data_IF_264259289716
#
_entry.id   IF_264259289716
#
_cell.length_a   1.000
_cell.length_b   1.000
_cell.length_c   1.000
_cell.angle_alpha   90.00
_cell.angle_beta   90.00
_cell.angle_gamma   90.00
#
_symmetry.space_group_name_H-M   'P 1'
#
loop_
_entity.id
_entity.type
_entity.pdbx_description
1 polymer ?
#
# COMPACT_ATOMS: atom_id res chain seq x y z
N UNK A 1 -11.07 57.14 -16.87
CA UNK A 1 -10.45 55.62 -16.02
C UNK A 1 -11.21 54.79 -16.28
N UNK A 2 -10.67 53.25 -16.97
CA UNK A 2 -11.67 52.25 -16.32
C UNK A 2 -10.97 51.61 -15.31
N UNK A 3 -11.80 50.54 -14.43
CA UNK A 3 -11.95 49.44 -15.31
C UNK A 3 -13.60 48.92 -14.75
N UNK A 4 -13.76 48.31 -15.56
CA UNK A 4 -15.07 47.14 -15.35
C UNK A 4 -14.85 45.81 -15.88
N UNK A 5 -14.28 44.51 -15.43
CA UNK A 5 -14.04 42.90 -15.29
C UNK A 5 -13.68 42.73 -14.29
N UNK A 6 -14.93 42.20 -13.72
CA UNK A 6 -14.31 41.34 -12.48
C UNK A 6 -14.81 39.74 -12.75
N UNK A 7 -14.53 38.81 -13.36
CA UNK A 7 -14.21 37.09 -12.55
C UNK A 7 -15.29 36.51 -13.27
N UNK A 8 -14.53 35.90 -14.55
CA UNK A 8 -14.99 34.49 -14.90
C UNK A 8 -14.55 33.18 -13.97
N UNK A 9 -15.60 32.32 -14.13
CA UNK A 9 -15.46 31.11 -13.56
C UNK A 9 -14.02 30.45 -13.70
N UNK A 10 -13.59 29.74 -12.43
CA UNK A 10 -12.83 28.47 -12.37
C UNK A 10 -13.72 27.29 -10.83
N UNK A 11 -14.37 26.90 -11.78
CA UNK A 11 -14.76 25.54 -10.82
C UNK A 11 -13.94 24.74 -11.10
N UNK A 12 -12.98 23.77 -10.73
CA UNK A 12 -12.52 22.63 -10.07
C UNK A 12 -11.43 22.65 -9.17
N UNK A 13 -11.97 22.52 -7.85
CA UNK A 13 -10.92 21.73 -6.85
C UNK A 13 -11.60 19.97 -6.59
N UNK A 14 -10.66 19.53 -7.37
CA UNK A 14 -10.99 18.53 -6.78
C UNK A 14 -10.18 18.13 -5.82
N UNK A 15 -10.77 17.88 -4.66
CA UNK A 15 -10.56 17.32 -3.18
C UNK A 15 -9.71 16.19 -3.18
N UNK A 16 -8.67 15.47 -2.94
CA UNK A 16 -7.76 14.75 -3.18
C UNK A 16 -7.61 14.16 -1.43
N UNK A 17 -8.73 12.81 -0.79
CA UNK A 17 -8.61 12.20 0.10
C UNK A 17 -7.24 11.60 0.01
N UNK A 18 -6.71 11.51 1.32
CA UNK A 18 -5.14 10.31 1.56
C UNK A 18 -5.53 9.80 2.43
N UNK A 19 -5.48 7.95 2.57
CA UNK A 19 -5.54 7.11 3.33
C UNK A 19 -3.90 6.68 3.88
N UNK A 20 -3.95 6.34 5.27
CA UNK A 20 -2.47 6.68 5.75
C UNK A 20 -2.14 5.20 6.73
N UNK A 21 -1.60 4.07 6.42
CA UNK A 21 -1.64 2.83 6.95
C UNK A 21 -0.34 2.43 7.30
N UNK A 22 -0.15 2.59 9.00
CA UNK A 22 1.22 2.14 9.13
C UNK A 22 1.47 1.01 9.32
N UNK A 23 2.11 -0.15 8.79
CA UNK A 23 2.31 -1.77 9.19
C UNK A 23 3.00 -1.50 10.54
N UNK A 24 3.31 -2.77 11.43
CA UNK A 24 4.11 -2.57 12.26
C UNK A 24 4.25 -4.41 12.59
N UNK A 25 4.79 -4.90 12.09
CA UNK A 25 4.73 -6.24 12.30
C UNK A 25 5.26 -6.72 13.44
N UNK A 26 4.96 -7.50 15.05
CA UNK A 26 5.23 -7.54 16.15
C UNK A 26 5.72 -8.90 15.74
N UNK A 27 6.89 -9.04 16.11
CA UNK A 27 6.90 -10.54 16.50
C UNK A 27 7.21 -10.77 18.17
N UNK A 28 6.05 -11.49 18.50
CA UNK A 28 6.18 -12.20 19.90
C UNK A 28 7.52 -11.65 20.87
N UNK A 29 6.88 -10.35 21.79
CA UNK A 29 7.16 -11.05 23.52
C UNK A 29 6.25 -11.62 24.34
N UNK A 30 5.93 -12.75 24.93
CA UNK A 30 4.92 -12.97 25.50
C UNK A 30 3.98 -11.86 26.33
N UNK A 31 2.95 -11.69 25.78
CA UNK A 31 2.53 -11.06 26.33
C UNK A 31 1.24 -12.02 27.66
N UNK A 32 1.36 -11.86 28.91
CA UNK A 32 0.89 -12.92 29.62
C UNK A 32 -1.24 -12.40 29.39
N UNK A 33 -1.67 -13.46 29.33
CA UNK A 33 -3.26 -13.32 29.34
C UNK A 33 -3.81 -13.07 30.47
N UNK A 34 -4.39 -12.19 30.38
CA UNK A 34 -6.01 -11.64 31.60
C UNK A 34 -6.88 -12.86 31.59
N UNK A 35 -7.40 -13.10 31.60
CA UNK A 35 -9.00 -14.31 31.90
C UNK A 35 -10.06 -13.20 31.54
N UNK A 36 -11.15 -14.19 31.48
CA UNK A 36 -12.37 -14.22 31.34
C UNK A 36 -13.55 -12.81 30.57
N UNK A 37 -13.95 -13.70 29.41
CA UNK A 37 -15.20 -12.42 29.04
C UNK A 37 -16.58 -12.25 29.97
N UNK A 38 -16.96 -11.69 29.59
CA UNK A 38 -18.80 -11.45 29.71
C UNK A 38 -19.28 -10.74 28.20
N UNK A 39 -19.44 -11.62 27.18
CA UNK A 39 -20.44 -10.64 26.39
C UNK A 39 -22.09 -10.22 26.98
N UNK A 40 -22.45 -9.32 26.76
CA UNK A 40 -23.84 -8.98 26.47
C UNK A 40 -24.23 -9.06 24.86
N UNK A 41 -25.21 -9.41 24.38
CA UNK A 41 -26.08 -9.98 23.11
C UNK A 41 -27.11 -8.83 23.16
N UNK A 42 -27.29 -8.30 21.84
CA UNK A 42 -28.01 -7.40 21.33
C UNK A 42 -29.38 -8.27 20.82
N UNK A 43 -30.86 -8.06 20.76
CA UNK A 43 -31.58 -8.10 19.75
C UNK A 43 -31.64 -6.42 19.31
N UNK A 44 -32.78 -6.41 18.07
CA UNK A 44 -33.93 -7.14 17.61
C UNK A 44 -34.01 -6.95 16.26
N UNK A 45 -35.05 -8.24 16.23
CA UNK A 45 -35.77 -8.75 15.22
C UNK A 45 -36.09 -7.97 14.16
N UNK A 46 -36.65 -8.21 12.61
CA UNK A 46 -37.62 -8.16 11.35
C UNK A 46 -37.02 -8.75 10.21
N UNK A 47 -37.75 -9.33 9.47
CA UNK A 47 -38.90 -10.02 9.13
C UNK A 47 -38.88 -9.64 7.55
N UNK A 48 -39.42 -11.06 7.01
CA UNK A 48 -39.30 -12.01 5.99
C UNK A 48 -40.26 -11.16 4.60
N UNK A 49 -39.84 -11.01 3.57
CA UNK A 49 -40.70 -11.39 2.21
C UNK A 49 -40.02 -11.52 1.06
N UNK A 50 -40.36 -13.01 0.73
CA UNK A 50 -39.79 -13.11 -0.77
C UNK A 50 -40.89 -12.62 -2.33
N UNK A 51 -40.34 -12.17 -2.79
CA UNK A 51 -41.30 -12.71 -4.36
C UNK A 51 -40.65 -12.76 -5.36
N UNK A 52 -40.78 -13.80 -6.22
CA UNK A 52 -40.32 -14.50 -7.54
C UNK A 52 -41.28 -14.44 -8.58
N UNK A 53 -40.43 -13.65 -10.01
CA UNK A 53 -41.57 -14.03 -11.26
C UNK A 53 -40.77 -14.71 -12.17
N UNK A 54 -40.62 -15.35 -13.23
CA UNK A 54 -40.06 -16.15 -13.91
C UNK A 54 -40.18 -16.28 -14.79
N UNK A 55 -39.25 -16.34 -16.24
CA UNK A 55 -38.57 -16.42 -17.27
C UNK A 55 -40.19 -16.35 -18.58
N UNK A 56 -39.68 -15.64 -19.98
CA UNK A 56 -40.22 -16.40 -21.17
C UNK A 56 -39.30 -16.06 -22.20
N UNK A 57 -39.05 -17.05 -22.91
CA UNK A 57 -38.06 -17.21 -24.22
C UNK A 57 -38.79 -16.42 -25.31
N UNK A 58 -38.16 -15.63 -26.36
CA UNK A 58 -38.67 -15.68 -27.39
C UNK A 58 -37.30 -15.79 -28.39
N UNK A 59 -37.26 -16.28 -29.75
CA UNK A 59 -36.26 -17.05 -30.49
C UNK A 59 -36.66 -16.16 -32.11
N UNK A 60 -35.51 -16.64 -33.01
CA UNK A 60 -35.76 -16.95 -34.16
C UNK A 60 -34.88 -15.73 -35.09
N UNK A 61 -33.67 -16.19 -35.52
CA UNK A 61 -33.28 -16.50 -37.14
C UNK A 61 -33.05 -15.20 -38.08
N UNK A 62 -32.14 -15.28 -38.69
CA UNK A 62 -31.38 -15.16 -40.22
C UNK A 62 -29.72 -15.06 -40.06
N UNK A 63 -29.20 -15.68 -40.19
CA UNK A 63 -28.51 -16.42 -41.61
C UNK A 63 -27.82 -15.64 -42.63
N UNK A 64 -26.89 -16.10 -43.23
CA UNK A 64 -26.11 -15.63 -44.53
C UNK A 64 -25.03 -14.60 -44.84
N UNK A 65 -23.91 -14.57 -44.93
CA UNK A 65 -23.40 -15.93 -46.06
C UNK A 65 -21.55 -15.89 -46.20
N UNK A 66 -21.11 -17.05 -45.97
CA UNK A 66 -19.73 -17.33 -46.71
C UNK A 66 -19.03 -16.42 -47.71
N UNK A 67 -17.72 -16.39 -47.25
CA UNK A 67 -16.88 -16.09 -48.27
C UNK A 67 -15.49 -16.53 -48.12
N UNK A 68 -14.93 -17.54 -49.07
CA UNK A 68 -14.15 -18.13 -48.35
C UNK A 68 -12.16 -17.50 -48.73
N UNK A 69 -10.83 -17.87 -48.11
CA UNK A 69 -9.95 -17.96 -49.03
C UNK A 69 -8.82 -17.19 -48.72
N UNK A 70 -7.79 -16.88 -48.09
CA UNK A 70 -6.28 -17.30 -48.58
C UNK A 70 -5.19 -17.63 -47.66
N UNK A 71 -4.69 -18.97 -47.76
CA UNK A 71 -3.37 -19.72 -46.91
C UNK A 71 -2.08 -19.13 -47.66
N UNK A 72 -1.76 -18.21 -46.67
CA UNK A 72 -0.07 -18.11 -46.74
C UNK A 72 0.55 -18.15 -45.54
N UNK A 73 1.24 -20.21 -45.79
CA UNK A 73 2.19 -20.23 -44.92
C UNK A 73 3.86 -19.43 -44.61
N UNK A 74 3.79 -18.79 -43.80
CA UNK A 74 4.90 -17.65 -42.80
C UNK A 74 5.86 -19.27 -42.46
N UNK A 75 7.07 -19.41 -42.90
CA UNK A 75 7.66 -20.57 -42.12
C UNK A 75 8.16 -19.48 -40.80
N UNK A 76 8.28 -20.38 -39.35
CA UNK A 76 8.85 -19.78 -38.49
C UNK A 76 9.74 -20.22 -38.10
N UNK A 77 11.09 -19.38 -38.11
CA UNK A 77 12.43 -20.52 -38.05
C UNK A 77 12.60 -20.53 -36.56
N UNK A 78 12.42 -21.33 -35.78
CA UNK A 78 12.91 -21.59 -34.15
C UNK A 78 14.03 -21.04 -34.09
N UNK A 79 14.28 -20.23 -33.33
CA UNK A 79 15.18 -20.02 -32.56
C UNK A 79 15.33 -20.71 -31.00
N UNK A 80 15.81 -21.43 -30.67
CA UNK A 80 16.09 -21.74 -29.34
C UNK A 80 17.10 -21.05 -28.19
N UNK A 81 16.73 -19.62 -27.94
CA UNK A 81 17.46 -19.25 -26.85
C UNK A 81 17.22 -19.55 -25.37
N UNK A 82 18.73 -20.37 -24.97
CA UNK A 82 19.24 -20.93 -23.47
C UNK A 82 19.32 -19.67 -22.38
N UNK A 83 17.98 -19.37 -21.86
CA UNK A 83 18.59 -18.50 -20.68
C UNK A 83 19.79 -18.60 -19.97
N UNK A 84 20.99 -17.88 -20.01
CA UNK A 84 21.60 -17.95 -19.59
C UNK A 84 21.31 -16.81 -17.99
N UNK A 85 21.82 -16.90 -16.59
CA UNK A 85 21.79 -16.47 -15.69
C UNK A 85 22.23 -15.54 -15.82
N UNK A 86 21.12 -14.22 -15.55
CA UNK A 86 21.74 -12.77 -15.40
C UNK A 86 21.45 -12.36 -14.12
N UNK A 87 22.35 -12.39 -13.46
CA UNK A 87 22.75 -11.97 -11.93
C UNK A 87 22.06 -10.35 -11.74
N UNK A 88 20.97 -9.93 -11.48
CA UNK A 88 21.02 -8.76 -11.80
C UNK A 88 21.41 -7.99 -10.49
N UNK A 89 22.98 -7.51 -10.49
CA UNK A 89 23.29 -6.63 -9.52
C UNK A 89 23.03 -5.91 -9.27
N UNK A 90 21.67 -5.34 -8.03
CA UNK A 90 21.22 -4.57 -7.99
C UNK A 90 22.04 -3.13 -7.64
N UNK A 91 22.25 -2.10 -8.57
CA UNK A 91 22.28 -0.49 -8.55
C UNK A 91 22.16 -0.35 -6.94
N UNK A 92 23.40 0.00 -6.27
CA UNK A 92 23.44 0.58 -4.79
C UNK A 92 23.20 2.22 -5.07
N UNK A 93 22.16 2.64 -4.63
CA UNK A 93 22.07 4.02 -4.42
C UNK A 93 23.07 4.36 -3.51
N UNK A 94 24.35 4.95 -3.95
CA UNK A 94 25.18 5.70 -3.03
C UNK A 94 24.92 6.67 -2.17
N UNK A 95 23.88 6.91 -1.33
CA UNK A 95 23.92 7.94 0.15
C UNK A 95 24.96 7.33 1.27
N UNK A 96 26.08 7.02 0.98
CA UNK A 96 26.74 6.96 2.28
C UNK A 96 26.10 7.04 3.57
N UNK A 97 26.17 6.42 4.82
CA UNK A 97 26.12 6.51 5.84
C UNK A 97 27.13 6.77 6.34
N UNK A 98 27.51 7.81 7.09
CA UNK A 98 28.47 8.80 7.87
C UNK A 98 29.37 7.60 8.69
N UNK A 99 30.31 7.43 8.69
CA UNK A 99 31.83 6.82 9.28
C UNK A 99 31.99 7.54 10.30
N UNK A 100 31.59 6.88 11.54
CA UNK A 100 32.06 7.89 12.60
C UNK A 100 33.28 7.29 12.95
N UNK A 101 34.53 7.58 12.72
CA UNK A 101 35.86 7.17 13.39
C UNK A 101 35.59 8.25 14.94
N UNK A 102 35.97 7.16 15.50
CA UNK A 102 36.63 7.69 16.97
C UNK A 102 37.19 8.29 17.28
N UNK A 103 37.45 9.59 17.65
CA UNK A 103 38.53 10.14 17.99
C UNK A 103 37.87 11.73 18.83
N UNK A 104 38.49 11.52 20.05
CA UNK A 104 38.72 12.43 21.54
C UNK A 104 39.31 13.65 20.99
N UNK A 105 38.59 14.84 20.65
CA UNK A 105 38.97 16.31 21.83
C UNK A 105 37.69 16.84 21.36
N UNK A 106 37.53 18.08 22.24
CA UNK A 106 37.03 18.84 22.72
C UNK A 106 36.92 19.98 21.43
N UNK A 107 36.11 20.38 20.65
CA UNK A 107 35.80 21.42 20.14
C UNK A 107 34.35 21.41 19.53
N UNK A 108 33.77 22.57 19.49
CA UNK A 108 32.32 22.41 19.43
C UNK A 108 32.12 23.17 17.69
N UNK A 109 32.17 22.15 16.92
CA UNK A 109 31.82 21.91 15.55
C UNK A 109 30.40 22.52 15.46
N UNK A 110 29.90 23.29 15.16
CA UNK A 110 28.17 23.16 14.52
C UNK A 110 27.98 21.76 13.87
N UNK A 111 26.68 21.36 14.38
CA UNK A 111 26.25 20.02 13.77
C UNK A 111 25.95 20.80 12.70
N UNK A 112 26.58 20.07 10.99
CA UNK A 112 25.91 20.58 9.91
C UNK A 112 24.87 20.02 9.80
N UNK A 113 24.02 21.15 9.50
CA UNK A 113 22.51 21.53 9.52
C UNK A 113 22.29 20.57 8.27
N UNK A 114 21.12 19.10 8.44
CA UNK A 114 21.06 18.05 7.51
C UNK A 114 20.16 19.00 6.29
N UNK A 115 20.96 18.71 5.20
CA UNK A 115 20.19 19.02 3.86
C UNK A 115 18.88 18.36 3.54
N UNK A 116 17.84 18.72 3.57
CA UNK A 116 16.76 17.73 3.17
C UNK A 116 16.25 18.19 1.52
N UNK A 117 15.93 17.24 0.65
CA UNK A 117 15.46 17.56 -0.43
C UNK A 117 13.88 18.51 -0.52
N UNK A 118 13.98 19.28 -1.32
CA UNK A 118 12.65 20.45 -1.50
C UNK A 118 11.81 20.11 -2.52
N UNK A 119 11.92 19.16 -3.29
CA UNK A 119 11.00 18.74 -4.27
C UNK A 119 11.76 16.86 -4.82
N UNK A 120 10.48 16.30 -5.07
CA UNK A 120 10.60 14.96 -5.28
C UNK A 120 11.61 14.97 -6.56
N UNK A 121 12.38 14.13 -6.82
CA UNK A 121 13.51 13.74 -8.03
C UNK A 121 12.76 13.51 -9.18
N UNK A 122 13.34 13.62 -10.45
CA UNK A 122 12.56 13.12 -11.71
C UNK A 122 13.03 11.14 -11.61
N UNK A 123 13.86 11.19 -11.20
CA UNK A 123 13.92 9.69 -10.65
C UNK A 123 13.08 9.13 -10.10
N UNK A 124 12.53 9.22 -8.77
CA UNK A 124 11.18 9.76 -7.75
C UNK A 124 10.06 9.13 -8.40
N UNK A 125 9.65 10.54 -9.50
CA UNK A 125 8.57 10.85 -10.26
C UNK A 125 8.79 9.14 -11.08
N UNK A 126 9.64 9.06 -11.85
CA UNK A 126 9.65 8.05 -13.27
C UNK A 126 9.68 6.42 -12.54
N UNK A 127 10.27 6.27 -11.39
CA UNK A 127 10.20 5.46 -10.57
C UNK A 127 8.82 4.98 -10.18
N UNK A 128 8.13 6.29 -8.96
CA UNK A 128 6.58 6.14 -8.90
C UNK A 128 5.51 5.61 -10.06
N UNK A 129 6.12 6.60 -11.16
CA UNK A 129 4.99 6.30 -12.11
C UNK A 129 4.88 5.12 -12.82
N UNK A 130 6.39 4.24 -13.00
CA UNK A 130 6.43 2.79 -13.42
C UNK A 130 5.96 2.28 -12.47
N UNK A 131 6.10 1.72 -11.24
CA UNK A 131 5.66 1.09 -10.46
C UNK A 131 4.47 1.30 -9.08
N UNK A 132 3.85 2.39 -9.78
CA UNK A 132 3.01 2.53 -8.61
C UNK A 132 3.25 2.73 -7.09
N UNK A 133 4.77 2.79 -6.41
CA UNK A 133 5.47 2.44 -5.56
C UNK A 133 6.33 2.97 -5.60
N UNK A 134 7.03 3.74 -4.73
CA UNK A 134 8.17 4.23 -4.07
C UNK A 134 8.47 3.52 -2.80
N UNK A 135 9.92 3.37 -2.22
CA UNK A 135 10.36 3.11 -1.08
C UNK A 135 11.74 4.76 -0.30
N UNK A 136 10.97 5.37 0.11
CA UNK A 136 11.97 6.62 0.65
C UNK A 136 12.78 5.55 1.96
N UNK A 137 14.38 5.80 1.60
CA UNK A 137 15.11 4.59 2.50
C UNK A 137 15.36 5.93 3.89
N UNK A 138 15.32 4.96 5.23
CA UNK A 138 16.17 5.70 6.33
C UNK A 138 15.63 6.94 6.66
N UNK A 139 13.81 6.88 6.29
CA UNK A 139 13.20 8.00 7.25
C UNK A 139 12.90 8.24 8.78
N UNK A 140 13.08 6.96 9.16
CA UNK A 140 13.50 7.22 10.59
C UNK A 140 14.53 6.97 11.35
N UNK A 141 15.24 6.92 11.98
CA UNK A 141 16.66 6.89 12.37
C UNK A 141 16.24 5.51 13.44
N UNK A 142 17.25 4.55 13.52
CA UNK A 142 17.46 3.78 14.76
C UNK A 142 16.16 3.81 15.92
N UNK A 143 16.85 5.41 16.96
CA UNK A 143 16.61 5.85 17.74
C UNK A 143 15.08 6.03 17.70
N UNK A 144 14.47 6.61 16.94
CA UNK A 144 13.07 6.86 16.32
C UNK A 144 12.31 5.49 16.43
N UNK A 145 12.68 4.80 15.33
CA UNK A 145 12.43 3.42 15.60
C UNK A 145 11.95 2.50 16.64
N UNK A 146 13.22 2.64 17.57
CA UNK A 146 12.91 1.84 18.91
C UNK A 146 11.96 3.15 19.83
N UNK A 147 11.93 4.32 19.79
CA UNK A 147 11.30 5.03 20.36
C UNK A 147 9.39 4.54 19.58
N UNK A 148 9.38 4.39 18.91
CA UNK A 148 8.42 4.20 18.28
C UNK A 148 7.53 2.63 18.59
N UNK A 149 8.67 1.48 18.80
CA UNK A 149 8.53 0.24 18.89
C UNK A 149 8.29 0.54 20.21
N UNK A 150 8.68 1.07 21.06
CA UNK A 150 8.59 1.24 22.49
C UNK A 150 7.41 1.68 23.15
N UNK A 151 6.87 2.70 22.34
CA UNK A 151 5.39 3.44 22.47
C UNK A 151 3.99 2.51 22.48
N UNK A 152 4.65 1.46 21.25
CA UNK A 152 3.90 0.64 21.05
C UNK A 152 3.42 -0.07 22.17
N UNK A 153 4.81 -0.55 22.44
CA UNK A 153 4.94 -1.73 23.50
C UNK A 153 4.12 -1.21 24.53
N UNK A 154 4.50 -0.26 24.92
CA UNK A 154 3.07 0.63 25.84
C UNK A 154 1.63 0.54 25.78
N UNK A 155 1.10 0.59 24.57
CA UNK A 155 0.11 0.53 24.09
C UNK A 155 -0.64 -0.81 23.50
N UNK A 156 0.35 -1.36 24.16
CA UNK A 156 0.09 -3.38 23.63
C UNK A 156 -1.47 -3.62 24.11
N UNK A 157 -1.41 -3.38 25.17
CA UNK A 157 -3.28 -4.47 25.85
C UNK A 157 -4.27 -3.25 25.09
N UNK A 158 -4.43 -2.31 24.10
CA UNK A 158 -5.17 -1.38 23.64
C UNK A 158 -5.51 -2.65 22.39
N UNK A 159 -4.40 -3.16 21.82
CA UNK A 159 -4.43 -4.08 20.41
C UNK A 159 -5.81 -4.83 20.57
N UNK A 160 -6.61 -4.55 19.55
CA UNK A 160 -7.06 -5.71 18.69
C UNK A 160 -6.92 -6.62 17.97
N UNK A 161 -7.37 -8.00 17.95
CA UNK A 161 -7.13 -8.66 17.45
C UNK A 161 -8.41 -8.89 16.18
N UNK A 162 -8.33 -9.18 14.71
CA UNK A 162 -9.11 -9.20 14.09
C UNK A 162 -9.52 -11.32 13.68
N UNK A 163 -10.11 -11.49 14.59
CA UNK A 163 -9.99 -12.70 14.42
C UNK A 163 -11.77 -12.99 14.58
N UNK A 164 -12.82 -12.32 14.00
CA UNK A 164 -14.07 -13.09 13.18
C UNK A 164 -14.45 -12.89 11.94
N UNK A 165 -14.09 -13.74 11.47
CA UNK A 165 -14.31 -14.50 10.13
C UNK A 165 -14.81 -12.91 9.07
N UNK A 166 -15.63 -12.28 9.31
CA UNK A 166 -16.07 -11.57 8.95
C UNK A 166 -15.15 -9.61 9.20
N UNK A 167 -14.45 -10.32 9.25
CA UNK A 167 -13.15 -9.14 9.73
C UNK A 167 -12.04 -9.19 9.15
N UNK A 168 -12.13 -10.55 8.75
CA UNK A 168 -11.10 -11.25 7.76
C UNK A 168 -10.51 -10.57 6.99
N UNK A 169 -9.60 -10.08 6.12
CA UNK A 169 -9.43 -9.66 5.22
C UNK A 169 -8.90 -10.92 3.82
N UNK A 170 -8.69 -11.56 3.95
CA UNK A 170 -8.67 -12.83 3.11
C UNK A 170 -9.68 -13.75 3.31
N UNK A 171 -9.78 -14.42 2.08
CA UNK A 171 -10.76 -15.62 1.89
C UNK A 171 -10.35 -16.74 2.33
N UNK A 172 -11.39 -17.57 3.15
CA UNK A 172 -11.19 -19.17 3.95
C UNK A 172 -10.44 -19.87 2.37
N UNK A 173 -9.31 -20.90 3.35
CA UNK A 173 -9.26 -21.77 2.24
C UNK A 173 -7.79 -21.22 1.10
N UNK A 174 -7.91 -19.78 0.64
CA UNK A 174 -7.03 -20.02 -0.22
C UNK A 174 -5.68 -18.78 0.79
N UNK A 175 -4.66 -18.95 0.01
CA UNK A 175 -3.03 -18.55 -0.01
C UNK A 175 -2.70 -17.43 0.72
N UNK A 176 -3.62 -16.33 0.62
CA UNK A 176 -4.07 -15.43 1.36
C UNK A 176 -4.57 -15.46 2.81
N UNK A 177 -5.19 -16.45 3.44
CA UNK A 177 -6.10 -16.51 4.20
C UNK A 177 -4.97 -16.58 5.85
N UNK A 178 -3.75 -17.62 5.88
CA UNK A 178 -3.04 -17.82 6.68
C UNK A 178 -3.65 -18.72 7.99
N UNK A 179 -2.87 -19.54 8.55
CA UNK A 179 -3.15 -20.35 9.40
C UNK A 179 -3.53 -20.19 11.17
N UNK A 180 -2.87 -18.95 11.14
CA UNK A 180 -2.37 -18.20 12.49
C UNK A 180 -3.33 -17.16 13.20
N UNK A 181 -3.15 -16.59 14.17
CA UNK A 181 -4.21 -15.66 14.60
C UNK A 181 -4.32 -14.49 13.62
N UNK A 182 -5.90 -13.63 13.96
CA UNK A 182 -5.61 -12.55 12.93
C UNK A 182 -5.01 -11.17 13.27
N UNK A 183 -4.87 -10.60 12.62
CA UNK A 183 -3.97 -9.45 12.08
C UNK A 183 -4.62 -8.40 13.50
N UNK A 184 -3.37 -7.34 14.00
CA UNK A 184 -4.16 -6.74 15.32
C UNK A 184 -3.89 -5.29 14.95
N UNK A 185 -4.30 -4.41 15.38
CA UNK A 185 -5.11 -3.25 14.47
C UNK A 185 -4.57 -2.89 16.31
N UNK A 186 -4.15 -1.39 16.27
CA UNK A 186 -3.91 -0.29 17.22
C UNK A 186 -3.93 1.20 16.67
N UNK A 187 -4.97 1.80 17.06
CA UNK A 187 -5.08 2.58 16.67
C UNK A 187 -4.74 4.50 17.74
N UNK A 188 -5.08 5.30 17.36
CA UNK A 188 -4.89 6.21 18.19
C UNK A 188 -3.57 6.87 18.55
N UNK A 189 -2.07 6.52 17.61
CA UNK A 189 -0.75 6.19 17.87
C UNK A 189 -0.72 8.01 17.63
N UNK A 190 -1.89 8.87 17.06
CA UNK A 190 -1.41 10.41 17.45
C UNK A 190 -1.76 10.98 18.52
N UNK A 191 -2.52 10.10 19.20
CA UNK A 191 -3.34 10.63 20.57
C UNK A 191 -2.44 10.16 21.61
N UNK A 192 -1.59 9.57 21.88
CA UNK A 192 -0.74 9.24 22.83
C UNK A 192 -0.10 10.02 23.78
N UNK A 193 -0.41 11.21 23.73
CA UNK A 193 0.26 12.14 24.34
C UNK A 193 1.43 12.41 23.14
N UNK A 194 2.15 13.39 24.00
CA UNK A 194 3.10 14.33 23.67
C UNK A 194 4.85 13.35 23.37
N UNK A 195 4.40 12.42 24.13
CA UNK A 195 6.27 11.48 24.03
C UNK A 195 5.73 10.33 22.80
N UNK A 196 4.78 9.85 23.28
CA UNK A 196 4.31 8.71 22.22
C UNK A 196 4.15 8.61 21.24
N UNK A 197 3.50 9.72 20.77
CA UNK A 197 2.90 10.48 19.26
C UNK A 197 4.00 11.13 18.60
N UNK A 198 5.37 10.99 19.35
CA UNK A 198 6.08 12.35 18.48
C UNK A 198 6.68 11.59 17.00
N UNK A 199 7.52 10.51 17.57
CA UNK A 199 7.51 9.37 16.06
C UNK A 199 6.49 9.35 15.03
N UNK A 200 5.18 9.12 15.36
CA UNK A 200 4.28 9.38 14.69
C UNK A 200 3.42 10.69 13.70
N UNK A 201 3.44 11.17 14.59
CA UNK A 201 3.28 12.86 14.14
C UNK A 201 4.25 13.25 13.46
N UNK A 202 5.47 13.00 13.59
CA UNK A 202 6.62 13.51 12.44
C UNK A 202 6.90 13.24 10.96
N UNK A 203 5.84 12.06 10.80
CA UNK A 203 5.77 11.31 9.45
C UNK A 203 5.14 12.74 8.55
N UNK A 204 3.49 13.37 9.58
CA UNK A 204 3.00 13.91 8.90
C UNK A 204 3.63 15.13 8.08
N UNK A 205 4.86 15.29 8.40
CA UNK A 205 5.42 16.51 7.87
C UNK A 205 6.44 16.29 7.45
N UNK A 206 7.24 15.19 7.29
CA UNK A 206 8.57 14.60 7.75
C UNK A 206 9.36 15.47 6.40
N UNK A 207 10.67 15.60 6.89
CA UNK A 207 11.40 16.59 5.29
C UNK A 207 11.67 16.07 4.27
N UNK A 208 11.73 14.48 4.71
CA UNK A 208 12.50 13.36 3.51
C UNK A 208 10.93 13.37 2.80
N UNK A 209 9.71 12.95 3.10
CA UNK A 209 8.49 13.00 3.03
C UNK A 209 7.92 13.99 2.09
N UNK A 210 7.68 14.80 2.64
CA UNK A 210 6.96 16.07 2.10
C UNK A 210 7.45 16.73 0.55
N UNK A 211 8.49 16.83 0.11
CA UNK A 211 8.93 16.88 -1.19
C UNK A 211 8.09 15.43 -2.36
N UNK A 212 8.06 14.64 -1.80
CA UNK A 212 7.84 13.68 -2.21
C UNK A 212 5.46 13.15 -2.63
N UNK A 213 5.44 13.76 -1.08
CA UNK A 213 3.76 13.96 -0.98
C UNK A 213 3.43 15.17 -1.67
N UNK A 214 4.17 16.23 -2.13
CA UNK A 214 3.61 17.39 -3.27
C UNK A 214 3.96 16.94 -4.15
N UNK A 215 5.22 15.81 -4.70
CA UNK A 215 4.84 15.81 -6.22
C UNK A 215 4.18 14.54 -6.48
N UNK A 216 3.60 13.75 -5.76
CA UNK A 216 2.38 12.95 -6.03
C UNK A 216 0.93 12.97 -5.70
N UNK A 217 1.02 14.15 -4.73
CA UNK A 217 -0.50 14.45 -4.29
C UNK A 217 -1.18 16.20 -4.38
N UNK A 218 0.38 16.62 -5.13
CA UNK A 218 0.30 18.04 -4.99
C UNK A 218 0.55 19.05 -3.92
N UNK A 219 0.37 20.41 -3.64
CA UNK A 219 0.33 21.09 -2.15
C UNK A 219 -0.67 20.86 -1.43
N UNK A 220 -1.18 20.89 -0.42
CA UNK A 220 -2.00 21.09 0.26
C UNK A 220 -3.00 19.50 0.41
N UNK A 221 -1.85 18.90 0.49
CA UNK A 221 -2.02 16.87 1.21
C UNK A 221 -2.92 17.16 2.15
N UNK A 222 -3.78 16.24 2.56
CA UNK A 222 -4.39 16.20 3.97
C UNK A 222 -4.71 14.78 4.03
N UNK A 223 -4.67 14.16 5.22
CA UNK A 223 -5.22 12.74 6.03
C UNK A 223 -6.59 12.83 6.00
N UNK A 224 -6.93 11.64 5.70
CA UNK A 224 -8.13 11.09 5.37
C UNK A 224 -8.35 10.13 6.90
N UNK A 225 -8.08 9.53 7.04
CA UNK A 225 -8.05 9.07 8.23
C UNK A 225 -6.94 8.56 8.97
N UNK A 226 -7.25 8.59 10.62
CA UNK A 226 -6.47 8.14 11.80
C UNK A 226 -5.32 7.23 11.10
N UNK A 227 -4.03 7.52 11.46
CA UNK A 227 -3.42 6.03 11.18
C UNK A 227 -3.43 4.94 12.51
N UNK A 228 -3.20 3.99 11.56
CA UNK A 228 -3.58 2.85 12.78
C UNK A 228 -2.36 1.89 12.90
N UNK A 229 -1.52 1.50 13.44
CA UNK A 229 -0.71 0.60 14.06
C UNK A 229 -1.14 -0.84 13.23
N UNK A 230 -0.34 -1.53 12.39
CA UNK A 230 -0.73 -3.25 11.87
C UNK A 230 0.30 -3.89 12.19
N UNK A 231 -0.18 -5.04 13.49
CA UNK A 231 0.70 -6.25 14.23
C UNK A 231 0.46 -7.74 13.59
N UNK A 232 1.09 -8.18 13.26
CA UNK A 232 1.01 -9.60 12.69
C UNK A 232 2.15 -10.29 13.53
N UNK A 233 1.47 -11.61 13.89
CA UNK A 233 2.03 -12.45 14.62
C UNK A 233 2.83 -13.91 13.19
N UNK A 234 3.50 -14.58 14.04
CA UNK A 234 3.66 -15.61 12.81
C UNK A 234 2.65 -16.24 12.19
N UNK A 235 2.14 -16.94 11.20
CA UNK A 235 1.09 -17.08 10.55
C UNK A 235 -0.21 -16.45 10.45
N UNK A 236 -0.40 -15.30 10.86
CA UNK A 236 -1.31 -14.06 10.77
C UNK A 236 -1.93 -13.82 9.65
N UNK A 237 -2.62 -13.87 9.07
CA UNK A 237 -3.28 -13.46 7.75
C UNK A 237 -2.64 -12.40 7.55
N UNK A 238 -2.97 -12.93 5.44
CA UNK A 238 -2.56 -11.38 4.96
C UNK A 238 -4.21 -10.37 4.54
N UNK A 239 -3.92 -10.13 3.63
CA UNK A 239 -5.38 -9.34 2.58
C UNK A 239 -5.34 -9.89 1.81
N UNK A 240 -6.33 -9.85 1.06
CA UNK A 240 -6.58 -10.44 -0.75
C UNK A 240 -6.09 -8.90 -1.24
N UNK A 241 -5.76 -9.12 -2.72
CA UNK A 241 -5.34 -8.25 -3.54
C UNK A 241 -6.50 -7.00 -3.90
N UNK A 242 -6.11 -5.90 -3.31
CA UNK A 242 -7.60 -4.95 -3.32
C UNK A 242 -6.89 -3.29 -4.02
N UNK A 243 -7.77 -2.31 -4.34
CA UNK A 243 -7.29 -1.33 -4.82
C UNK A 243 -7.55 -1.26 -6.36
N UNK A 244 -6.68 -0.42 -7.08
CA UNK A 244 -6.73 -0.59 -8.41
C UNK A 244 -7.52 1.16 -8.94
N UNK A 245 -7.05 1.54 -9.57
CA UNK A 245 -7.94 2.63 -10.68
C UNK A 245 -9.33 1.64 -11.42
N UNK A 246 -8.93 0.49 -11.98
CA UNK A 246 -9.85 -0.47 -12.13
C UNK A 246 -9.64 -1.63 -10.65
N UNK A 247 -10.75 -1.22 -10.29
CA UNK A 247 -10.92 -2.46 -9.13
C UNK A 247 -10.53 -4.29 -9.44
N UNK A 248 -9.75 -4.09 -8.88
CA UNK A 248 -9.10 -5.76 -9.06
C UNK A 248 -10.29 -6.85 -8.99
N UNK A 249 -11.20 -7.08 -8.01
CA UNK A 249 -11.85 -7.61 -8.06
C UNK A 249 -13.36 -7.67 -8.87
N UNK A 250 -13.91 -6.83 -9.05
CA UNK A 250 -15.31 -5.47 -9.84
C UNK A 250 -14.84 -6.34 -11.12
N UNK A 251 -13.59 -5.28 -11.53
CA UNK A 251 -13.48 -4.43 -12.65
C UNK A 251 -14.04 -3.34 -13.66
N UNK A 252 -14.88 -2.88 -12.30
CA UNK A 252 -15.55 -1.50 -12.31
C UNK A 252 -14.37 -0.24 -12.00
N UNK A 253 -14.54 0.83 -13.12
CA UNK A 253 -13.56 2.00 -12.29
C UNK A 253 -14.14 2.88 -11.56
N UNK A 254 -12.87 2.95 -10.46
CA UNK A 254 -12.83 3.53 -9.04
C UNK A 254 -12.08 5.16 -9.25
N UNK A 255 -13.65 6.17 -9.45
CA UNK A 255 -12.61 7.50 -9.80
C UNK A 255 -11.62 7.93 -8.33
N UNK A 256 -12.47 7.26 -7.02
CA UNK A 256 -11.75 7.33 -5.90
C UNK A 256 -9.91 7.24 -5.45
N UNK A 257 -9.51 6.13 -6.54
CA UNK A 257 -8.36 5.72 -6.80
C UNK A 257 -7.82 5.86 -8.10
N UNK A 258 -8.26 6.72 -8.58
CA UNK A 258 -7.81 7.06 -9.92
C UNK A 258 -6.24 8.17 -9.84
N UNK A 259 -5.33 7.16 -11.08
CA UNK A 259 -4.19 8.00 -10.73
C UNK A 259 -4.30 8.22 -12.93
N UNK A 260 -3.29 9.50 -12.82
CA UNK A 260 -2.80 9.93 -14.08
C UNK A 260 -1.55 10.79 -13.63
N UNK A 261 -1.12 10.46 -15.49
CA UNK A 261 0.38 11.06 -15.14
C UNK A 261 -0.02 11.67 -16.59
N UNK A 262 0.23 13.32 -16.58
CA UNK A 262 -0.12 13.92 -17.82
C UNK A 262 1.00 15.11 -18.11
N UNK A 263 1.96 15.35 -18.92
CA UNK A 263 2.75 15.92 -19.02
C UNK A 263 3.93 16.15 -18.03
N UNK A 264 4.55 15.20 -17.10
CA UNK A 264 5.60 15.17 -16.21
C UNK A 264 4.94 15.10 -15.10
N UNK A 265 3.46 15.49 -14.52
CA UNK A 265 2.76 16.22 -13.44
C UNK A 265 1.72 14.37 -12.91
N UNK A 266 2.17 14.21 -11.93
CA UNK A 266 1.65 12.78 -11.36
C UNK A 266 0.21 13.22 -10.21
N UNK A 267 -1.11 12.54 -10.57
CA UNK A 267 -1.94 13.26 -9.54
C UNK A 267 -2.82 11.71 -9.56
N UNK A 268 -2.13 11.14 -8.29
CA UNK A 268 -3.02 10.54 -7.72
C UNK A 268 -4.19 10.52 -6.48
N UNK A 269 -5.13 9.85 -6.35
CA UNK A 269 -6.66 10.45 -5.93
C UNK A 269 -6.67 10.45 -3.54
N UNK A 270 -5.51 8.81 -3.73
CA UNK A 270 -5.35 8.64 -2.52
C UNK A 270 -3.82 7.81 -2.97
N UNK A 271 -3.07 7.79 -1.58
CA UNK A 271 -1.86 7.68 -1.03
C UNK A 271 -1.33 6.52 0.10
N UNK A 272 -1.47 5.45 0.12
CA UNK A 272 -0.85 5.47 0.93
C UNK A 272 0.83 5.53 1.53
N UNK A 273 0.80 5.18 2.79
CA UNK A 273 2.29 5.75 3.77
C UNK A 273 2.42 4.71 4.43
N UNK A 274 3.30 3.74 3.90
CA UNK A 274 3.60 2.59 5.10
C UNK A 274 4.56 2.73 5.61
N UNK A 275 4.93 3.01 7.18
CA UNK A 275 6.30 3.69 8.04
C UNK A 275 6.46 1.64 8.29
N UNK A 276 7.81 1.51 7.97
CA UNK A 276 8.22 0.22 8.50
C UNK A 276 9.02 0.39 9.69
N UNK A 277 8.54 -0.39 10.85
CA UNK A 277 9.26 -0.43 12.19
C UNK A 277 10.21 -1.38 12.54
N UNK A 278 10.23 -2.41 11.66
CA UNK A 278 10.74 -3.98 11.92
C UNK A 278 10.95 -3.98 10.08
N UNK A 279 12.52 -4.64 10.43
CA UNK A 279 12.75 -5.18 8.59
C UNK A 279 11.73 -6.39 8.08
N UNK A 280 11.37 -5.84 7.13
CA UNK A 280 10.35 -6.53 6.23
C UNK A 280 11.21 -7.03 5.01
N UNK A 281 11.89 -8.59 5.31
CA UNK A 281 12.56 -8.88 4.18
C UNK A 281 12.12 -9.65 3.34
N UNK A 282 12.36 -10.50 1.86
CA UNK A 282 11.56 -11.25 1.14
C UNK A 282 10.90 -12.34 1.50
N UNK A 283 10.21 -12.62 1.86
CA UNK A 283 9.67 -14.11 2.35
C UNK A 283 9.05 -13.74 3.66
N UNK A 284 8.73 -12.75 4.31
CA UNK A 284 8.06 -12.60 5.62
C UNK A 284 6.91 -12.54 5.58
N UNK A 285 6.17 -12.47 4.60
CA UNK A 285 5.22 -12.15 4.59
C UNK A 285 4.53 -10.88 4.40
N UNK A 286 3.43 -10.27 4.75
CA UNK A 286 3.07 -8.61 5.12
C UNK A 286 3.12 -7.63 3.62
N UNK A 287 2.97 -6.71 3.67
CA UNK A 287 2.62 -6.16 2.53
C UNK A 287 3.33 -6.31 0.97
N UNK A 288 2.08 -6.57 0.11
CA UNK A 288 2.61 -7.07 -1.19
C UNK A 288 1.96 -5.97 -2.41
N UNK A 289 2.44 -6.02 -3.59
CA UNK A 289 2.36 -5.19 -4.28
C UNK A 289 1.94 -5.08 -5.85
N UNK A 290 1.33 -5.17 -6.73
CA UNK A 290 1.47 -5.92 -8.48
C UNK A 290 2.01 -3.84 -9.44
N UNK A 291 3.15 -4.03 -9.53
CA UNK A 291 3.73 -3.04 -9.74
C UNK A 291 3.24 -2.57 -10.93
N UNK A 292 2.62 -0.93 -11.28
CA UNK A 292 1.84 -0.45 -12.97
C UNK A 292 0.81 -0.88 -12.63
N UNK A 293 -0.07 -1.97 -12.00
CA UNK A 293 -1.22 -1.83 -11.86
C UNK A 293 -2.42 -1.17 -11.59
N UNK A 294 -1.43 0.57 -11.12
CA UNK A 294 -2.13 1.82 -11.31
C UNK A 294 -2.37 2.31 -12.58
N UNK A 295 -1.98 1.73 -13.87
CA UNK A 295 -2.01 2.25 -15.43
C UNK A 295 -3.24 1.19 -16.28
N UNK A 296 -3.63 -0.03 -15.04
CA UNK A 296 -4.19 -1.30 -15.78
C UNK A 296 -5.36 -0.22 -16.27
N UNK A 297 -6.08 -0.85 -17.21
CA UNK A 297 -7.66 -0.82 -17.98
C UNK A 297 -8.04 -1.99 -17.98
N UNK A 298 -7.57 -2.80 -17.32
CA UNK A 298 -8.41 -4.23 -17.54
C UNK A 298 -8.62 -4.89 -16.35
N UNK A 299 -9.27 -5.67 -15.74
CA UNK A 299 -10.04 -6.38 -14.42
C UNK A 299 -8.39 -7.00 -14.35
N UNK A 300 -8.44 -7.74 -12.94
CA UNK A 300 -7.68 -8.36 -12.82
C UNK A 300 -7.86 -9.90 -12.88
N UNK A 301 -7.14 -11.07 -13.62
CA UNK A 301 -7.37 -12.33 -13.60
C UNK A 301 -7.95 -13.13 -12.38
N UNK A 302 -8.62 -14.01 -12.61
CA UNK A 302 -9.37 -14.86 -11.82
C UNK A 302 -8.34 -15.63 -10.95
N UNK A 303 -8.40 -15.45 -9.53
CA UNK A 303 -7.65 -16.65 -8.53
C UNK A 303 -6.34 -15.68 -8.27
N UNK A 304 -5.78 -14.39 -9.21
CA UNK A 304 -4.55 -13.18 -8.76
C UNK A 304 -4.49 -12.81 -7.16
N UNK A 305 -6.25 -12.43 -7.37
CA UNK A 305 -6.62 -11.49 -6.25
C UNK A 305 -6.36 -12.64 -4.62
N UNK A 306 -6.96 -13.61 -4.97
CA UNK A 306 -6.39 -14.58 -3.69
C UNK A 306 -4.75 -15.41 -3.81
N UNK A 307 -4.40 -14.95 -4.43
CA UNK A 307 -2.60 -15.23 -4.25
C UNK A 307 -2.79 -16.66 -5.29
N UNK A 308 -3.59 -17.29 -5.92
CA UNK A 308 -3.48 -18.73 -6.23
C UNK A 308 -3.20 -18.59 -7.73
N UNK A 309 -3.24 -17.38 -8.59
CA UNK A 309 -2.10 -17.64 -9.81
C UNK A 309 -1.63 -16.47 -9.94
N UNK A 310 -0.53 -15.88 -10.76
CA UNK A 310 0.05 -15.00 -11.37
C UNK A 310 1.35 -14.34 -10.41
N UNK A 311 1.73 -15.65 -9.09
CA UNK A 311 2.22 -14.97 -7.84
C UNK A 311 3.40 -14.02 -8.49
N UNK A 312 4.13 -14.34 -9.66
CA UNK A 312 5.03 -14.09 -10.08
C UNK A 312 5.09 -12.21 -10.71
N UNK A 313 3.73 -11.96 -10.37
CA UNK A 313 3.47 -10.32 -10.47
C UNK A 313 3.38 -9.69 -9.78
N UNK A 314 3.29 -10.55 -8.20
CA UNK A 314 2.51 -10.00 -6.97
C UNK A 314 4.35 -10.02 -6.32
N UNK A 315 4.80 -8.57 -6.08
CA UNK A 315 5.94 -8.36 -5.53
C UNK A 315 5.50 -8.23 -3.93
N UNK A 316 6.28 -8.38 -3.00
CA UNK A 316 7.04 -8.20 -1.48
C UNK A 316 8.23 -7.00 -1.65
N UNK A 317 7.52 -5.66 -1.36
CA UNK A 317 9.38 -4.94 -1.53
C UNK A 317 9.31 -5.50 0.06
N UNK A 318 11.55 -5.65 -0.71
CA UNK A 318 11.99 -5.45 0.87
C UNK A 318 12.36 -4.36 1.50
N UNK A 319 12.24 -4.20 2.84
CA UNK A 319 12.60 -2.86 3.58
C UNK A 319 13.21 -3.21 4.68
N UNK A 320 13.72 -2.13 5.06
CA UNK A 320 14.37 -2.21 6.61
C UNK A 320 13.80 -1.47 7.45
N UNK A 321 13.65 -1.87 8.81
CA UNK A 321 13.52 -0.58 9.82
C UNK A 321 13.75 1.51 9.55
N UNK A 322 12.65 1.55 9.65
CA UNK A 322 12.65 3.06 9.19
C UNK A 322 12.60 3.81 7.79
N UNK A 323 12.43 2.77 7.09
CA UNK A 323 11.74 2.59 5.77
C UNK A 323 10.54 3.55 5.08
N UNK A 324 9.93 3.72 4.90
CA UNK A 324 8.81 4.25 4.20
C UNK A 324 8.39 3.73 2.66
N UNK A 325 7.43 2.92 2.76
CA UNK A 325 6.72 2.86 1.36
C UNK A 325 5.27 3.41 0.86
N UNK A 326 5.87 4.40 0.12
CA UNK A 326 4.56 5.16 -0.75
C UNK A 326 4.14 4.49 -1.66
N UNK A 327 2.32 4.21 -1.84
CA UNK A 327 2.22 3.37 -3.18
C UNK A 327 0.91 4.53 -3.42
N UNK A 328 0.50 4.45 -5.03
CA UNK A 328 -0.89 5.04 -5.29
C UNK A 328 -1.78 3.97 -5.13
N UNK A 329 -3.11 4.12 -3.84
CA UNK A 329 -4.07 3.02 -3.69
C UNK A 329 -5.00 2.51 -5.14
N UNK A 330 -3.99 4.04 -5.84
CA UNK A 330 -4.90 3.20 -7.50
C UNK A 330 -4.05 1.95 -8.22
N UNK A 331 -2.59 1.27 -7.53
CA UNK A 331 -1.89 0.65 -7.62
C UNK A 331 -2.35 -0.60 -6.41
N UNK A 332 -2.90 -2.23 -7.41
CA UNK A 332 -3.39 -3.18 -6.79
C UNK A 332 -2.31 -3.47 -5.67
N UNK A 333 -2.86 -3.87 -4.50
CA UNK A 333 -1.83 -4.12 -3.67
C UNK A 333 -2.46 -5.12 -2.03
N UNK A 334 -1.84 -5.77 -1.30
CA UNK A 334 -2.69 -6.49 -0.48
C UNK A 334 -1.53 -6.85 0.91
N UNK A 335 -1.61 -8.05 1.29
CA UNK A 335 -0.84 -8.52 2.19
C UNK A 335 -0.72 -9.92 1.53
N UNK A 336 0.60 -10.55 2.29
CA UNK A 336 0.99 -12.15 2.52
C UNK A 336 0.71 -12.40 3.36
N UNK A 337 0.35 -13.57 3.92
CA UNK A 337 0.55 -14.20 5.33
C UNK A 337 2.14 -13.78 6.01
N UNK A 338 2.17 -13.90 7.20
CA UNK A 338 2.80 -13.57 7.87
C UNK A 338 3.87 -14.65 8.12
N UNK A 339 4.69 -15.10 8.17
CA UNK A 339 6.00 -16.15 7.99
C UNK A 339 6.80 -15.97 9.36
N UNK A 340 6.67 -14.99 9.37
CA UNK A 340 8.08 -14.76 11.11
C UNK A 340 7.11 -14.23 12.41
#
# INVERSE_FOLDING_TARGET
MPPSDALIISRNIISTLAWMFCVVSLASRHLRTPTTARAFAFAPTFGRNRVAVSNTNININTILAFSSAATTATTITTVTLTPTSSTTTRLRSTLGAPTMETSNATDSTPVAAASYPIEMTEDEKYLFDLNGYLIVRGVLTPEEVADANAAIDRHADEMVERSDTDLRNAKQGTKYFGQGPGRMDLGRCLEWGEKDSKVFKSILAHPLLVPVFHGILGKGYRMDHMPMVLAQNKGSEGFQLHGGTIDCSSGAYNPYLAYHCHHGSITTALLGCNVMLRDHNPGDGGFCIVPGSHKSNFKMPKGMVDGEKYEEFVVQPATKAGDVVLFSEGTVHGAKVSTT
#
